data_IF_527634112293
#
_entry.id   IF_527634112293
#
_cell.length_a   1.000
_cell.length_b   1.000
_cell.length_c   1.000
_cell.angle_alpha   90.00
_cell.angle_beta   90.00
_cell.angle_gamma   90.00
#
_symmetry.space_group_name_H-M   'P 1'
#
loop_
_entity.id
_entity.type
_entity.pdbx_description
1 polymer ?
#
# COMPACT_ATOMS: atom_id res chain seq x y z
N UNK A 1 -13.33 21.25 -34.09
CA UNK A 1 -14.43 21.64 -34.12
C UNK A 1 -15.71 21.87 -33.20
N UNK A 2 -15.61 20.47 -32.45
CA UNK A 2 -16.56 20.28 -31.16
C UNK A 2 -16.65 21.61 -30.34
N UNK A 3 -14.82 21.64 -29.76
CA UNK A 3 -14.45 22.73 -28.62
C UNK A 3 -14.76 23.90 -29.36
N UNK A 4 -14.79 24.21 -30.56
CA UNK A 4 -15.27 25.70 -31.27
C UNK A 4 -16.51 25.94 -31.29
N UNK A 5 -17.00 24.97 -31.19
CA UNK A 5 -18.85 24.61 -31.63
C UNK A 5 -19.92 25.63 -29.91
N UNK A 6 -18.74 25.34 -29.02
CA UNK A 6 -19.63 25.86 -27.58
C UNK A 6 -20.70 25.22 -27.46
N UNK A 7 -20.50 24.02 -27.14
CA UNK A 7 -21.99 23.15 -26.75
C UNK A 7 -22.10 23.01 -25.52
N UNK A 8 -23.17 23.42 -24.76
CA UNK A 8 -23.41 22.89 -23.39
C UNK A 8 -23.25 21.39 -23.01
N UNK A 9 -23.04 20.76 -22.05
CA UNK A 9 -23.01 19.45 -21.62
C UNK A 9 -24.50 19.98 -20.35
N UNK A 10 -25.77 18.94 -21.21
CA UNK A 10 -26.49 18.96 -20.73
C UNK A 10 -27.03 17.90 -19.93
N UNK A 11 -27.54 17.95 -18.54
CA UNK A 11 -27.62 16.30 -17.93
C UNK A 11 -29.00 16.32 -17.51
N UNK A 12 -29.40 15.15 -17.77
CA UNK A 12 -31.16 14.87 -18.04
C UNK A 12 -31.14 13.36 -16.96
N UNK A 13 -32.27 14.04 -16.24
CA UNK A 13 -32.51 12.20 -15.32
C UNK A 13 -33.48 11.47 -15.65
N UNK A 14 -33.29 10.31 -16.43
CA UNK A 14 -34.06 9.36 -17.14
C UNK A 14 -34.58 8.43 -16.80
N UNK A 15 -35.65 7.74 -16.51
CA UNK A 15 -36.25 6.54 -16.58
C UNK A 15 -35.34 5.20 -16.87
N UNK A 16 -35.28 4.08 -16.40
CA UNK A 16 -34.63 3.16 -16.70
C UNK A 16 -35.32 2.68 -18.72
N UNK A 17 -36.05 2.46 -18.53
CA UNK A 17 -36.88 2.49 -19.89
C UNK A 17 -36.86 3.35 -20.66
N UNK A 18 -37.06 4.84 -20.69
CA UNK A 18 -36.14 5.96 -21.36
C UNK A 18 -34.59 5.60 -21.80
N UNK A 19 -33.59 5.28 -20.74
CA UNK A 19 -32.48 4.93 -21.08
C UNK A 19 -32.15 3.93 -22.23
N UNK A 20 -32.22 2.84 -22.30
CA UNK A 20 -32.75 1.79 -22.70
C UNK A 20 -33.37 2.14 -24.21
N UNK A 21 -34.25 2.37 -24.31
CA UNK A 21 -34.73 3.42 -26.10
C UNK A 21 -33.62 4.02 -26.67
N UNK A 22 -33.17 5.52 -25.46
CA UNK A 22 -31.76 5.76 -25.73
C UNK A 22 -30.49 4.91 -26.59
N UNK A 23 -30.34 4.16 -25.71
CA UNK A 23 -29.11 3.50 -26.15
C UNK A 23 -29.12 1.53 -26.73
N UNK A 24 -30.90 2.03 -27.39
CA UNK A 24 -31.38 0.71 -28.34
C UNK A 24 -30.16 -0.06 -28.74
N UNK A 25 -29.30 0.36 -29.84
CA UNK A 25 -28.74 0.00 -30.58
C UNK A 25 -26.84 -0.32 -29.97
N UNK A 26 -27.23 -0.29 -28.79
CA UNK A 26 -25.66 -0.07 -28.09
C UNK A 26 -25.39 -1.20 -26.79
N UNK A 27 -25.47 -2.28 -27.13
CA UNK A 27 -25.97 -3.96 -26.42
C UNK A 27 -25.39 -3.87 -24.69
N UNK A 28 -23.85 -2.94 -24.94
CA UNK A 28 -23.18 -3.00 -23.91
C UNK A 28 -23.60 -1.45 -22.96
N UNK A 29 -24.29 -0.63 -23.35
CA UNK A 29 -24.66 0.48 -21.94
C UNK A 29 -26.49 -0.22 -21.64
N UNK A 30 -26.79 -1.37 -22.45
CA UNK A 30 -27.98 -1.82 -22.25
C UNK A 30 -28.09 -2.71 -21.20
N UNK A 31 -26.75 -3.56 -21.03
CA UNK A 31 -26.87 -4.30 -20.19
C UNK A 31 -26.08 -3.66 -19.26
N UNK A 32 -25.76 -2.35 -18.89
CA UNK A 32 -24.84 -1.53 -17.59
C UNK A 32 -25.55 -1.00 -16.82
N UNK A 33 -27.02 -0.65 -17.84
CA UNK A 33 -28.23 -0.24 -17.67
C UNK A 33 -29.15 -1.20 -16.10
N UNK A 34 -29.30 -2.76 -17.26
CA UNK A 34 -30.23 -3.37 -16.36
C UNK A 34 -28.71 -4.25 -15.13
N UNK A 35 -27.33 -4.05 -14.91
CA UNK A 35 -26.76 -4.07 -13.54
C UNK A 35 -27.32 -3.00 -12.58
N UNK A 36 -27.19 -1.90 -12.92
CA UNK A 36 -27.54 -1.16 -11.96
C UNK A 36 -28.56 -1.02 -11.17
N UNK A 37 -28.42 -0.88 -9.67
CA UNK A 37 -29.39 -1.10 -8.81
C UNK A 37 -30.90 -0.37 -8.90
N UNK A 38 -31.83 -1.00 -8.77
CA UNK A 38 -33.20 -1.06 -9.15
C UNK A 38 -33.70 0.34 -8.66
N UNK A 39 -33.28 1.06 -7.19
CA UNK A 39 -33.40 2.61 -7.00
C UNK A 39 -31.99 3.34 -7.93
N UNK A 40 -31.49 3.20 -8.26
CA UNK A 40 -30.32 3.67 -9.00
C UNK A 40 -30.40 5.10 -9.54
N UNK A 41 -30.35 6.00 -9.60
CA UNK A 41 -30.44 7.12 -10.23
C UNK A 41 -29.90 7.23 -11.76
N UNK A 42 -30.37 7.21 -12.57
CA UNK A 42 -29.82 7.39 -13.79
C UNK A 42 -29.75 8.09 -14.82
N UNK A 43 -28.63 8.81 -15.32
CA UNK A 43 -28.39 9.95 -15.71
C UNK A 43 -27.81 10.15 -17.06
N UNK A 44 -27.99 11.05 -18.21
CA UNK A 44 -27.37 10.84 -19.60
C UNK A 44 -26.93 12.70 -19.83
N UNK A 45 -25.98 12.77 -20.40
CA UNK A 45 -25.23 13.73 -21.13
C UNK A 45 -25.39 14.14 -22.09
N UNK A 46 -25.78 14.90 -22.55
CA UNK A 46 -26.08 15.48 -23.68
C UNK A 46 -24.98 16.81 -24.12
N UNK A 47 -24.39 16.88 -25.77
CA UNK A 47 -23.81 18.20 -26.45
C UNK A 47 -24.26 18.07 -27.41
N UNK A 48 -24.53 18.54 -28.33
CA UNK A 48 -24.60 18.82 -29.67
C UNK A 48 -25.72 17.70 -29.90
N UNK A 49 -25.51 16.56 -30.78
CA UNK A 49 -26.02 15.42 -31.25
C UNK A 49 -25.21 14.24 -30.45
N UNK A 50 -24.56 14.16 -29.69
CA UNK A 50 -23.73 13.21 -28.84
C UNK A 50 -24.66 13.08 -27.52
N UNK A 51 -24.75 11.94 -27.13
CA UNK A 51 -25.45 11.58 -25.88
C UNK A 51 -24.49 9.98 -25.14
N UNK A 52 -24.79 10.37 -24.19
CA UNK A 52 -23.88 9.29 -23.28
C UNK A 52 -24.42 8.98 -21.74
N UNK A 53 -24.31 8.05 -21.43
CA UNK A 53 -24.74 7.25 -20.15
C UNK A 53 -23.62 7.68 -19.13
N UNK A 54 -23.78 8.66 -18.39
CA UNK A 54 -22.57 8.83 -17.60
C UNK A 54 -23.56 9.79 -16.06
N UNK A 55 -22.96 9.42 -14.85
CA UNK A 55 -22.96 9.97 -13.53
C UNK A 55 -22.60 11.73 -13.13
N UNK A 56 -21.82 11.69 -13.66
CA UNK A 56 -21.14 13.38 -13.94
C UNK A 56 -19.54 13.29 -12.98
N UNK A 57 -19.96 14.72 -12.66
CA UNK A 57 -19.92 15.75 -12.79
C UNK A 57 -19.63 15.85 -14.35
N UNK A 58 -19.81 16.98 -15.26
CA UNK A 58 -19.37 17.34 -16.55
C UNK A 58 -18.86 19.31 -16.54
N UNK A 59 -17.87 19.09 -17.36
CA UNK A 59 -17.52 21.20 -17.73
C UNK A 59 -18.94 21.28 -18.26
N UNK A 60 -19.27 22.48 -17.96
CA UNK A 60 -20.40 23.56 -18.19
C UNK A 60 -20.43 23.43 -19.78
N UNK A 61 -19.48 23.65 -20.96
CA UNK A 61 -19.75 23.41 -22.19
C UNK A 61 -18.23 23.08 -23.01
N UNK A 62 -17.85 22.74 -24.17
CA UNK A 62 -17.05 22.20 -25.39
C UNK A 62 -15.85 23.31 -24.70
N UNK A 63 -16.20 24.05 -24.73
CA UNK A 63 -15.11 25.61 -25.09
C UNK A 63 -14.23 25.29 -23.96
N UNK A 64 -14.70 25.49 -22.66
CA UNK A 64 -13.68 25.15 -21.13
C UNK A 64 -12.28 24.16 -21.62
N UNK A 65 -12.25 22.99 -22.84
CA UNK A 65 -11.51 21.77 -23.23
C UNK A 65 -10.27 23.05 -23.65
N UNK A 66 -9.13 23.60 -22.80
CA UNK A 66 -7.95 24.77 -23.65
C UNK A 66 -7.08 23.48 -24.08
N UNK A 67 -6.90 22.28 -23.87
CA UNK A 67 -6.30 21.68 -24.43
C UNK A 67 -6.52 20.24 -24.54
N UNK A 68 -6.44 18.99 -25.31
CA UNK A 68 -6.35 17.61 -25.49
C UNK A 68 -5.66 17.03 -25.47
N UNK A 69 -5.28 15.91 -25.58
CA UNK A 69 -4.40 14.82 -26.26
C UNK A 69 -5.10 13.15 -25.95
N UNK A 70 -5.22 12.03 -27.40
CA UNK A 70 -5.68 11.14 -27.07
C UNK A 70 -4.06 10.24 -27.12
N UNK A 71 -3.59 9.20 -26.34
CA UNK A 71 -2.58 8.59 -25.64
C UNK A 71 -2.72 7.47 -26.15
N UNK A 72 -3.36 6.33 -26.16
CA UNK A 72 -2.78 5.21 -26.79
C UNK A 72 -4.63 4.48 -26.62
N UNK A 73 -4.27 3.27 -27.55
CA UNK A 73 -5.40 2.03 -27.55
C UNK A 73 -5.47 0.74 -27.05
N UNK A 74 -5.67 0.62 -25.96
CA UNK A 74 -5.70 -0.96 -25.64
C UNK A 74 -6.66 -1.45 -25.82
N UNK A 75 -6.40 -3.14 -25.92
CA UNK A 75 -7.63 -4.28 -25.93
C UNK A 75 -8.28 -4.21 -24.20
N UNK A 76 -9.58 -4.27 -23.40
CA UNK A 76 -10.19 -4.34 -22.34
C UNK A 76 -11.20 -5.41 -22.74
N UNK A 77 -11.83 -6.65 -21.85
CA UNK A 77 -12.75 -7.59 -21.68
C UNK A 77 -13.92 -6.48 -21.17
N UNK A 78 -15.05 -6.63 -21.69
CA UNK A 78 -16.20 -6.00 -20.98
C UNK A 78 -16.22 -6.68 -19.69
N UNK A 79 -16.64 -5.79 -18.65
CA UNK A 79 -16.29 -6.06 -17.10
C UNK A 79 -15.15 -6.80 -16.54
N UNK A 80 -14.04 -6.82 -17.36
CA UNK A 80 -12.74 -7.83 -16.90
C UNK A 80 -13.30 -8.74 -16.84
N UNK A 81 -13.58 -9.49 -17.29
CA UNK A 81 -14.16 -10.83 -17.33
C UNK A 81 -13.58 -11.22 -18.85
N UNK A 82 -12.59 -12.05 -18.76
CA UNK A 82 -11.81 -12.58 -20.00
C UNK A 82 -12.33 -13.41 -21.16
N UNK A 83 -13.37 -13.99 -20.90
CA UNK A 83 -14.48 -14.85 -21.42
C UNK A 83 -15.26 -14.00 -21.84
N UNK A 84 -15.42 -12.75 -21.93
CA UNK A 84 -15.80 -11.77 -22.58
C UNK A 84 -15.59 -11.38 -23.87
N UNK A 85 -16.13 -10.71 -24.33
CA UNK A 85 -15.86 -9.60 -25.53
C UNK A 85 -14.49 -8.71 -25.26
N UNK A 86 -13.67 -8.60 -26.16
CA UNK A 86 -12.30 -7.63 -25.89
C UNK A 86 -12.94 -6.56 -26.51
N UNK A 87 -12.94 -5.30 -26.17
CA UNK A 87 -13.25 -4.15 -26.73
C UNK A 87 -12.04 -3.43 -26.79
N UNK A 88 -12.40 -2.60 -27.35
CA UNK A 88 -10.87 -1.42 -27.21
C UNK A 88 -11.50 0.06 -26.56
N UNK A 89 -10.55 0.14 -25.74
CA UNK A 89 -10.36 1.32 -24.50
C UNK A 89 -9.65 2.30 -25.34
N UNK A 90 -9.94 3.46 -25.54
CA UNK A 90 -9.14 5.01 -26.02
C UNK A 90 -8.65 5.55 -24.73
N UNK A 91 -7.58 6.22 -24.60
CA UNK A 91 -6.95 6.32 -23.60
C UNK A 91 -6.75 8.31 -23.93
N UNK A 92 -7.26 8.76 -23.23
CA UNK A 92 -7.16 10.46 -23.17
C UNK A 92 -7.07 11.07 -22.36
N UNK A 93 -6.41 12.61 -22.25
CA UNK A 93 -6.45 13.33 -21.41
C UNK A 93 -6.63 14.90 -21.81
N UNK A 94 -6.95 15.67 -21.20
CA UNK A 94 -7.67 17.33 -20.94
C UNK A 94 -7.28 18.07 -20.04
N UNK A 95 -7.03 19.31 -20.09
CA UNK A 95 -6.97 20.33 -19.27
C UNK A 95 -7.35 21.53 -19.75
N UNK A 96 -7.34 22.73 -18.47
CA UNK A 96 -8.15 23.87 -18.93
C UNK A 96 -6.87 24.71 -19.69
N UNK A 97 -5.83 24.47 -19.32
CA UNK A 97 -4.98 25.31 -20.18
C UNK A 97 -3.60 24.24 -20.89
N UNK A 98 -3.53 25.21 -22.19
CA UNK A 98 -2.27 24.23 -22.38
C UNK A 98 -1.08 23.58 -22.04
N UNK A 99 -0.33 24.72 -21.00
CA UNK A 99 0.41 24.56 -20.26
C UNK A 99 0.34 23.46 -19.18
N UNK A 100 -0.59 23.03 -18.64
CA UNK A 100 -0.64 22.20 -17.67
C UNK A 100 -0.80 20.59 -18.38
N UNK A 101 -1.69 20.80 -19.92
CA UNK A 101 -1.52 19.31 -20.55
C UNK A 101 -0.09 19.55 -21.06
N UNK A 102 1.08 20.19 -21.61
CA UNK A 102 2.57 20.24 -21.51
C UNK A 102 2.70 19.53 -20.05
N UNK A 103 3.12 20.26 -18.89
CA UNK A 103 3.59 19.70 -17.52
C UNK A 103 3.36 18.10 -17.69
N UNK A 104 2.08 17.86 -17.78
CA UNK A 104 1.45 16.39 -17.43
C UNK A 104 1.92 15.30 -18.24
N UNK A 105 2.10 16.20 -19.92
CA UNK A 105 2.90 14.81 -20.84
C UNK A 105 4.52 15.02 -20.10
N UNK A 106 5.28 15.52 -20.17
CA UNK A 106 5.87 15.71 -19.19
C UNK A 106 6.84 14.90 -18.34
N UNK A 107 5.90 14.81 -17.30
CA UNK A 107 5.30 13.96 -16.09
C UNK A 107 5.59 13.13 -16.33
N UNK A 108 4.44 12.41 -17.51
CA UNK A 108 4.51 11.12 -17.82
C UNK A 108 5.73 10.71 -18.49
N UNK A 109 6.46 11.17 -19.68
CA UNK A 109 7.38 10.74 -19.89
C UNK A 109 8.66 10.91 -18.85
N UNK A 110 8.98 11.60 -18.05
CA UNK A 110 9.65 11.30 -17.31
C UNK A 110 9.52 10.74 -16.21
N UNK A 111 8.19 10.25 -15.73
CA UNK A 111 7.49 8.39 -15.32
C UNK A 111 8.36 7.53 -16.15
N UNK A 112 8.37 7.52 -17.28
CA UNK A 112 8.45 6.43 -18.11
C UNK A 112 9.95 6.32 -17.71
N UNK A 113 10.76 7.08 -18.28
CA UNK A 113 12.38 6.65 -18.20
C UNK A 113 12.77 6.27 -16.24
N UNK A 114 11.88 6.90 -15.33
CA UNK A 114 12.35 6.72 -13.95
C UNK A 114 11.87 5.43 -13.53
N UNK A 115 10.70 4.47 -14.46
CA UNK A 115 10.19 3.49 -13.98
C UNK A 115 11.25 2.07 -13.33
N UNK A 116 10.98 2.20 -12.29
CA UNK A 116 12.00 1.45 -11.47
C UNK A 116 12.19 0.09 -12.16
N UNK A 117 10.87 -0.66 -12.68
CA UNK A 117 11.23 -1.73 -13.13
C UNK A 117 12.41 -1.87 -14.94
N UNK A 118 12.89 -0.95 -15.06
CA UNK A 118 13.32 -0.53 -16.38
C UNK A 118 15.31 0.05 -15.98
N UNK A 119 14.98 0.95 -14.57
CA UNK A 119 16.59 1.38 -14.08
C UNK A 119 17.02 0.43 -13.31
N UNK A 120 16.02 -0.26 -12.59
CA UNK A 120 16.51 -0.83 -10.91
C UNK A 120 17.05 -2.64 -12.27
N UNK A 121 16.04 -2.58 -13.18
CA UNK A 121 16.84 -3.72 -14.06
C UNK A 121 18.45 -3.44 -14.46
N UNK A 122 18.66 -1.84 -15.21
CA UNK A 122 19.95 -1.85 -16.00
C UNK A 122 20.38 -1.64 -14.78
N UNK A 123 20.20 -1.23 -13.75
CA UNK A 123 21.62 -1.06 -12.64
C UNK A 123 21.76 -2.24 -11.52
N UNK A 124 20.72 -3.88 -11.77
CA UNK A 124 21.13 -4.59 -11.34
C UNK A 124 20.89 -4.84 -10.09
N UNK A 125 19.69 -3.60 -9.78
CA UNK A 125 19.10 -4.18 -8.43
C UNK A 125 18.39 -5.06 -8.27
N UNK A 126 17.41 -5.62 -8.79
CA UNK A 126 16.30 -6.50 -8.54
C UNK A 126 15.83 -7.11 -10.09
N UNK A 127 15.80 -8.79 -9.96
CA UNK A 127 14.84 -8.86 -11.27
C UNK A 127 13.86 -9.82 -11.49
N UNK A 128 12.98 -10.17 -12.30
CA UNK A 128 11.47 -10.56 -11.99
C UNK A 128 11.95 -12.04 -12.67
N UNK A 129 11.97 -13.18 -12.57
CA UNK A 129 11.73 -14.61 -13.18
C UNK A 129 10.89 -15.23 -13.43
N UNK A 130 10.14 -15.97 -14.80
CA UNK A 130 9.34 -16.38 -14.87
C UNK A 130 9.21 -18.06 -13.66
N UNK A 131 10.62 -18.72 -13.77
CA UNK A 131 10.69 -19.99 -12.78
C UNK A 131 10.15 -19.36 -11.18
N UNK A 132 10.80 -18.13 -10.91
CA UNK A 132 10.42 -17.81 -9.58
C UNK A 132 8.50 -17.39 -9.13
N UNK A 133 8.36 -17.03 -10.12
CA UNK A 133 6.59 -16.74 -9.70
C UNK A 133 6.43 -15.64 -10.35
N UNK A 134 5.41 -15.01 -10.34
CA UNK A 134 4.82 -13.74 -10.83
C UNK A 134 4.77 -12.95 -9.54
N UNK A 135 5.54 -11.94 -8.93
CA UNK A 135 5.36 -11.13 -8.09
C UNK A 135 6.42 -11.85 -7.13
N UNK A 136 7.45 -12.35 -7.33
CA UNK A 136 8.35 -12.77 -6.05
C UNK A 136 9.49 -12.38 -7.18
N UNK A 137 10.56 -11.37 -6.53
CA UNK A 137 11.50 -10.58 -7.02
C UNK A 137 12.94 -11.20 -6.42
N UNK A 138 13.44 -11.34 -7.24
CA UNK A 138 15.47 -11.75 -6.94
C UNK A 138 16.07 -10.65 -6.89
N UNK A 139 17.19 -10.53 -5.67
CA UNK A 139 17.77 -9.61 -5.48
C UNK A 139 19.49 -9.77 -5.82
N UNK A 140 20.01 -9.31 -6.99
CA UNK A 140 21.49 -9.72 -6.76
C UNK A 140 22.33 -8.84 -6.24
N UNK A 141 23.25 -8.94 -5.98
CA UNK A 141 24.25 -8.69 -5.11
C UNK A 141 24.08 -7.12 -4.59
N UNK A 142 24.10 -6.35 -5.25
CA UNK A 142 23.87 -4.38 -5.21
C UNK A 142 22.21 -4.27 -4.99
N UNK A 143 21.38 -4.96 -5.46
CA UNK A 143 19.61 -4.69 -4.52
C UNK A 143 20.07 -5.25 -3.76
N UNK A 144 20.72 -6.69 -2.84
CA UNK A 144 20.44 -7.06 -1.38
C UNK A 144 21.20 -6.41 -0.61
N UNK A 145 22.44 -5.38 -1.15
CA UNK A 145 23.17 -5.08 -0.17
C UNK A 145 22.31 -3.49 -0.01
N UNK A 146 21.60 -2.53 -0.99
CA UNK A 146 20.71 -1.25 -1.03
C UNK A 146 19.51 -2.05 0.16
N UNK A 147 18.91 -2.81 -0.12
CA UNK A 147 18.32 -3.95 0.88
C UNK A 147 19.02 -3.73 2.85
N UNK A 148 19.70 -4.37 2.53
CA UNK A 148 20.35 -4.42 4.01
C UNK A 148 20.87 -3.28 4.59
N UNK A 149 21.49 -2.27 4.25
CA UNK A 149 21.63 -0.84 4.46
C UNK A 149 20.30 -0.39 4.57
N UNK A 150 18.99 -0.20 4.00
CA UNK A 150 18.06 0.16 4.73
C UNK A 150 17.73 -0.47 5.57
N UNK A 151 17.55 -1.88 5.88
CA UNK A 151 16.97 -2.46 7.13
C UNK A 151 18.05 -2.11 8.10
N UNK A 152 19.22 -2.22 8.07
CA UNK A 152 20.51 -1.76 9.40
C UNK A 152 20.26 0.04 9.44
N UNK A 153 19.85 0.61 8.73
CA UNK A 153 19.45 1.79 9.30
C UNK A 153 18.47 1.80 10.06
N UNK A 154 17.47 1.80 9.56
CA UNK A 154 16.06 1.21 10.06
C UNK A 154 15.73 0.73 11.21
N UNK A 155 16.69 -0.69 11.99
CA UNK A 155 16.94 -1.08 12.53
C UNK A 155 17.99 -0.14 14.09
N UNK A 156 18.89 0.45 13.55
CA UNK A 156 19.75 1.32 14.54
C UNK A 156 18.25 2.28 15.09
N UNK A 157 18.00 3.02 14.35
CA UNK A 157 16.68 4.31 14.53
C UNK A 157 15.68 3.46 15.50
N UNK A 158 15.02 2.03 15.12
CA UNK A 158 14.26 1.43 16.13
C UNK A 158 14.61 1.38 17.44
N UNK A 159 16.24 0.89 17.28
CA UNK A 159 16.33 0.17 18.54
C UNK A 159 16.98 2.02 20.01
N UNK A 160 16.84 2.98 19.34
CA UNK A 160 17.44 4.00 19.58
C UNK A 160 15.95 4.91 20.43
N UNK A 161 14.77 4.13 19.56
CA UNK A 161 12.87 4.43 20.04
C UNK A 161 12.87 3.79 21.12
N UNK A 162 13.37 2.62 21.40
CA UNK A 162 13.45 1.34 22.47
C UNK A 162 11.73 0.32 21.75
N UNK A 163 12.54 -0.15 20.72
CA UNK A 163 11.72 -1.18 20.45
C UNK A 163 12.75 -2.54 20.38
N UNK A 164 11.67 -3.29 19.92
CA UNK A 164 12.92 -4.78 20.39
C UNK A 164 12.41 -5.78 19.03
N UNK A 165 13.58 -6.27 18.66
CA UNK A 165 13.53 -6.96 16.98
C UNK A 165 13.24 -8.17 17.27
N UNK A 166 12.00 -8.83 17.01
CA UNK A 166 11.35 -10.38 17.07
C UNK A 166 11.57 -11.03 15.51
N UNK A 167 11.40 -12.43 15.54
CA UNK A 167 11.39 -13.02 13.97
C UNK A 167 10.50 -14.33 14.33
N UNK A 168 9.75 -13.95 13.35
CA UNK A 168 8.23 -14.73 13.36
C UNK A 168 8.44 -16.01 12.25
N UNK A 169 8.19 -17.30 12.49
CA UNK A 169 7.98 -18.26 11.49
C UNK A 169 7.29 -17.93 9.70
N UNK A 170 7.48 -18.52 8.85
CA UNK A 170 6.95 -17.67 7.61
C UNK A 170 5.25 -18.99 7.56
N UNK A 171 5.38 -19.82 8.37
CA UNK A 171 4.16 -20.38 7.95
C UNK A 171 3.79 -21.06 9.24
N UNK A 172 2.07 -21.27 9.68
CA UNK A 172 1.88 -21.59 10.58
C UNK A 172 0.30 -22.32 10.54
N UNK A 173 -0.62 -22.92 11.87
CA UNK A 173 -1.54 -23.39 11.64
C UNK A 173 -2.91 -22.47 11.39
N UNK A 174 -3.71 -23.32 10.17
CA UNK A 174 -4.51 -22.36 9.90
C UNK A 174 -5.42 -21.59 10.69
N UNK A 175 -5.66 -22.32 12.30
CA UNK A 175 -5.97 -21.88 13.43
C UNK A 175 -5.66 -21.06 13.94
N UNK A 176 -4.54 -20.27 13.76
CA UNK A 176 -3.99 -18.71 13.60
C UNK A 176 -4.51 -17.60 13.41
N UNK A 177 -4.68 -18.26 11.75
CA UNK A 177 -5.68 -17.35 11.15
C UNK A 177 -7.53 -17.36 10.61
N UNK A 178 -7.83 -18.37 11.86
CA UNK A 178 -9.36 -18.44 12.13
C UNK A 178 -9.50 -17.33 13.28
N UNK A 179 -8.57 -17.81 14.16
CA UNK A 179 -8.71 -17.00 15.43
C UNK A 179 -8.22 -15.45 15.14
N UNK A 180 -7.46 -15.03 14.39
CA UNK A 180 -7.57 -13.59 14.30
C UNK A 180 -8.16 -13.08 12.69
N UNK A 181 -9.16 -13.83 12.49
CA UNK A 181 -10.06 -13.86 11.67
C UNK A 181 -9.36 -13.23 9.88
N UNK A 182 -8.15 -13.80 9.93
CA UNK A 182 -7.48 -13.46 8.31
C UNK A 182 -8.17 -14.49 7.36
N UNK A 183 -8.89 -15.92 8.15
CA UNK A 183 -8.85 -16.94 7.40
C UNK A 183 -10.28 -16.18 6.57
N UNK A 184 -11.40 -15.88 7.48
CA UNK A 184 -12.66 -15.27 7.16
C UNK A 184 -12.68 -13.78 6.09
N UNK A 185 -12.01 -12.91 6.41
CA UNK A 185 -12.04 -11.63 5.68
C UNK A 185 -11.19 -11.46 4.69
N UNK A 186 -9.81 -12.50 4.78
CA UNK A 186 -8.78 -12.49 3.50
C UNK A 186 -8.25 -13.28 3.01
N UNK A 187 -8.89 -14.87 3.71
CA UNK A 187 -8.66 -15.74 2.67
C UNK A 187 -8.34 -16.24 1.09
N UNK A 188 -9.06 -15.88 0.69
CA UNK A 188 -8.80 -15.32 -0.76
C UNK A 188 -7.53 -14.84 -1.38
N UNK A 189 -6.68 -14.14 -0.42
CA UNK A 189 -5.30 -13.71 -0.70
C UNK A 189 -4.34 -14.56 0.29
N UNK A 190 -4.50 -15.89 0.71
CA UNK A 190 -3.26 -16.51 0.99
C UNK A 190 -3.31 -17.52 0.54
N UNK A 191 -2.26 -18.14 0.66
CA UNK A 191 -1.54 -19.38 0.39
C UNK A 191 -1.99 -20.55 1.55
N UNK A 192 -2.80 -21.68 1.28
CA UNK A 192 -2.70 -22.79 2.16
C UNK A 192 -2.30 -23.68 1.80
N UNK A 193 -1.98 -25.01 2.58
CA UNK A 193 -1.63 -26.13 2.55
C UNK A 193 -1.90 -27.20 3.38
N UNK A 194 -2.28 -28.57 3.05
CA UNK A 194 -2.25 -29.84 4.10
C UNK A 194 -0.67 -30.47 3.97
N UNK A 195 -0.72 -30.98 5.04
CA UNK A 195 0.77 -31.49 5.51
C UNK A 195 -0.06 -32.71 6.10
N UNK A 196 0.17 -33.96 6.18
CA UNK A 196 0.18 -35.37 6.89
C UNK A 196 1.08 -35.42 8.11
N UNK A 197 0.45 -34.88 9.03
CA UNK A 197 1.36 -35.10 10.71
C UNK A 197 0.60 -36.79 10.84
N UNK A 198 0.45 -37.39 10.47
CA UNK A 198 -0.11 -38.93 11.01
C UNK A 198 1.36 -39.53 10.06
N UNK A 199 1.07 -41.43 10.33
CA UNK A 199 1.40 -42.06 9.58
C UNK A 199 0.52 -42.27 7.74
N UNK A 200 1.28 -43.59 7.14
CA UNK A 200 0.52 -43.54 5.95
C UNK A 200 -0.73 -44.57 6.22
N UNK A 201 -0.56 -45.06 7.48
CA UNK A 201 -1.71 -46.34 7.65
C UNK A 201 -2.45 -45.68 8.53
N UNK A 202 -2.29 -44.29 8.97
CA UNK A 202 -3.76 -43.35 9.62
C UNK A 202 -3.00 -42.10 9.71
N UNK A 203 -3.04 -41.35 7.97
CA UNK A 203 -3.15 -40.30 7.87
C UNK A 203 -3.75 -38.98 8.55
N UNK A 204 -3.15 -37.74 9.36
CA UNK A 204 -3.23 -36.87 10.16
C UNK A 204 -3.29 -35.73 9.16
N UNK A 205 -4.10 -35.02 8.49
CA UNK A 205 -4.11 -33.96 7.82
C UNK A 205 -4.21 -32.71 8.73
N UNK A 206 -2.74 -31.78 8.51
CA UNK A 206 -2.59 -30.75 9.19
C UNK A 206 -2.84 -29.46 7.81
N UNK A 207 -4.26 -28.50 7.84
CA UNK A 207 -4.20 -27.46 7.65
C UNK A 207 -2.94 -26.06 8.33
N UNK A 208 -2.02 -25.68 7.06
CA UNK A 208 -1.34 -24.93 7.38
C UNK A 208 -1.52 -23.47 6.45
N UNK A 209 -0.95 -22.63 6.69
CA UNK A 209 -0.98 -21.05 5.65
C UNK A 209 0.08 -20.38 6.25
N UNK A 210 1.15 -19.91 4.83
CA UNK A 210 1.76 -19.37 4.57
C UNK A 210 1.59 -17.65 5.24
N UNK A 211 2.14 -16.77 5.94
CA UNK A 211 1.54 -15.52 6.52
C UNK A 211 1.50 -14.65 5.36
N UNK A 212 0.61 -13.69 5.40
CA UNK A 212 0.13 -12.87 5.02
C UNK A 212 0.20 -11.39 5.47
N UNK A 213 0.37 -11.65 6.89
CA UNK A 213 1.04 -10.47 7.86
C UNK A 213 1.31 -11.20 9.15
N UNK A 214 2.30 -10.43 9.16
CA UNK A 214 3.22 -10.24 10.81
C UNK A 214 2.34 -10.67 12.01
N UNK A 215 1.14 -9.85 12.48
CA UNK A 215 0.85 -9.50 13.80
C UNK A 215 0.60 -10.89 14.62
N UNK A 216 -0.21 -11.84 14.08
CA UNK A 216 -0.49 -12.87 15.27
C UNK A 216 0.83 -13.73 15.74
N UNK A 217 1.99 -13.46 14.94
CA UNK A 217 3.56 -14.14 15.41
C UNK A 217 3.62 -13.16 16.65
N UNK A 218 3.45 -11.67 16.46
CA UNK A 218 4.07 -10.80 17.84
C UNK A 218 3.05 -10.74 18.66
N UNK A 219 1.78 -10.83 18.42
CA UNK A 219 0.64 -11.74 19.83
C UNK A 219 0.95 -12.76 20.59
N UNK A 220 1.36 -13.84 19.63
CA UNK A 220 1.58 -15.12 20.19
C UNK A 220 2.63 -14.79 20.98
N UNK A 221 4.34 -13.64 20.83
CA UNK A 221 4.81 -13.59 21.75
C UNK A 221 4.93 -12.61 22.63
N UNK A 222 3.44 -11.97 22.64
CA UNK A 222 2.98 -11.06 23.72
C UNK A 222 2.65 -12.10 24.28
N UNK A 223 1.57 -12.66 24.40
CA UNK A 223 0.97 -13.68 25.49
C UNK A 223 1.82 -14.83 25.89
N UNK A 224 2.85 -14.72 25.29
CA UNK A 224 3.75 -15.66 25.89
C UNK A 224 4.25 -15.92 27.92
N UNK A 225 4.20 -14.01 28.44
CA UNK A 225 4.61 -13.98 29.58
C UNK A 225 3.27 -13.10 30.10
N UNK A 226 3.52 -13.33 31.44
CA UNK A 226 2.36 -12.06 31.99
C UNK A 226 2.98 -11.18 32.11
N UNK A 227 2.29 -10.16 31.85
CA UNK A 227 2.63 -8.78 31.71
C UNK A 227 1.60 -7.43 32.39
N UNK A 228 2.46 -6.65 32.66
CA UNK A 228 2.19 -5.86 33.47
C UNK A 228 2.03 -4.62 33.14
N UNK A 229 1.06 -3.42 33.79
CA UNK A 229 0.90 -1.83 33.09
C UNK A 229 2.66 -1.58 33.23
N UNK A 230 3.84 -2.00 33.90
CA UNK A 230 5.08 -1.10 33.94
C UNK A 230 5.78 -1.79 32.52
N UNK A 231 5.31 -3.13 31.94
CA UNK A 231 5.77 -3.73 31.10
C UNK A 231 4.87 -2.76 29.50
N UNK A 232 4.63 -1.64 29.39
CA UNK A 232 3.98 -1.25 28.40
C UNK A 232 4.01 0.29 28.44
N UNK A 233 4.13 0.99 27.07
CA UNK A 233 4.28 0.25 26.11
C UNK A 233 5.11 -0.87 25.51
N UNK A 234 4.70 -1.85 25.18
CA UNK A 234 5.63 -2.80 24.53
C UNK A 234 5.87 -3.01 23.17
N UNK A 235 7.14 -2.48 22.42
CA UNK A 235 7.14 -1.95 21.35
C UNK A 235 8.09 -3.62 20.34
N UNK A 236 7.30 -4.05 19.71
CA UNK A 236 7.99 -5.27 18.92
C UNK A 236 8.36 -4.82 17.32
N UNK A 237 9.22 -5.30 16.65
CA UNK A 237 9.30 -5.53 15.42
C UNK A 237 9.78 -6.41 14.54
N UNK A 238 9.70 -6.39 13.35
CA UNK A 238 10.47 -7.28 12.80
C UNK A 238 10.29 -6.71 11.02
N UNK A 239 11.58 -7.36 10.17
CA UNK A 239 11.83 -7.03 9.07
C UNK A 239 11.04 -8.58 8.71
N UNK A 240 9.80 -8.42 8.29
CA UNK A 240 8.78 -9.70 8.38
C UNK A 240 8.76 -9.87 6.77
N UNK A 241 9.18 -10.98 6.24
CA UNK A 241 8.79 -11.65 4.96
C UNK A 241 6.96 -11.77 4.93
N UNK A 242 6.19 -12.00 4.00
CA UNK A 242 4.70 -11.93 4.02
C UNK A 242 4.52 -12.16 2.80
N UNK A 243 3.35 -13.38 2.81
CA UNK A 243 3.18 -13.61 1.21
C UNK A 243 1.63 -13.37 1.02
N UNK A 244 1.51 -12.94 -0.03
CA UNK A 244 -0.40 -12.50 -0.79
C UNK A 244 -0.60 -12.84 -2.27
N UNK A 245 -1.42 -13.53 -2.02
CA UNK A 245 -2.16 -13.98 -3.88
C UNK A 245 -2.80 -12.72 -3.90
N UNK A 246 -1.90 -12.18 -4.81
CA UNK A 246 -2.15 -10.58 -5.61
C UNK A 246 -2.86 -11.11 -7.05
N UNK A 247 -3.65 -10.81 -7.68
CA UNK A 247 -4.37 -10.93 -9.08
C UNK A 247 -2.66 -10.92 -10.05
N UNK A 248 -2.31 -11.03 -10.78
CA UNK A 248 -1.69 -11.11 -12.07
C UNK A 248 -1.74 -9.86 -12.52
N UNK A 249 -2.90 -9.26 -12.97
CA UNK A 249 -2.95 -8.14 -13.29
C UNK A 249 -2.93 -7.09 -12.60
N UNK A 250 -2.48 -7.05 -11.34
CA UNK A 250 -2.34 -6.44 -10.37
C UNK A 250 -1.21 -5.89 -9.71
N UNK A 251 0.07 -6.91 -9.86
CA UNK A 251 1.10 -7.33 -9.81
C UNK A 251 2.13 -5.69 -10.74
N UNK A 252 3.06 -5.08 -10.07
CA UNK A 252 3.64 -4.23 -10.67
C UNK A 252 4.80 -4.11 -10.01
N UNK A 253 5.94 -4.98 -10.39
CA UNK A 253 7.73 -4.72 -10.07
C UNK A 253 7.27 -4.76 -8.88
N UNK A 254 8.03 -3.88 -7.91
CA UNK A 254 8.77 -3.90 -6.32
C UNK A 254 7.31 -2.92 -6.16
N UNK A 255 6.64 -2.44 -6.74
CA UNK A 255 5.54 -1.36 -5.83
C UNK A 255 4.06 -2.41 -5.02
N UNK A 256 4.44 -3.82 -6.55
CA UNK A 256 3.48 -4.35 -6.05
C UNK A 256 3.53 -5.95 -5.91
N UNK A 257 3.89 -6.59 -5.26
CA UNK A 257 4.47 -8.05 -5.31
C UNK A 257 3.47 -9.08 -4.33
N UNK A 258 4.10 -10.71 -5.07
CA UNK A 258 3.75 -11.34 -4.29
C UNK A 258 3.80 -11.79 -2.72
N UNK A 259 5.53 -11.75 -2.69
CA UNK A 259 6.38 -11.95 -1.61
C UNK A 259 6.70 -10.58 -1.01
N UNK A 260 7.02 -9.71 -0.27
CA UNK A 260 7.57 -8.99 -0.08
C UNK A 260 8.31 -8.86 1.64
N UNK A 261 8.87 -7.78 1.88
CA UNK A 261 9.22 -8.00 3.36
C UNK A 261 8.94 -6.33 3.89
N UNK A 262 7.73 -6.51 5.02
CA UNK A 262 7.33 -5.07 5.76
C UNK A 262 8.41 -4.93 6.80
N UNK A 263 8.66 -3.24 7.39
CA UNK A 263 9.40 -2.85 8.51
C UNK A 263 7.77 -3.21 9.42
N UNK A 264 7.74 -4.18 9.85
CA UNK A 264 6.26 -4.02 10.23
C UNK A 264 6.59 -3.99 12.24
N UNK A 265 6.08 -3.45 12.45
CA UNK A 265 5.99 -3.51 14.17
C UNK A 265 4.76 -3.36 14.61
N UNK A 266 4.34 -3.75 16.29
CA UNK A 266 3.42 -3.85 17.08
C UNK A 266 3.59 -3.43 18.42
N UNK A 267 2.43 -2.08 18.99
CA UNK A 267 3.03 -1.34 19.95
C UNK A 267 2.02 -2.17 20.98
N UNK A 268 1.80 -2.82 22.16
CA UNK A 268 1.43 -3.14 22.97
C UNK A 268 0.96 -2.15 24.10
N UNK A 269 -0.09 -1.30 23.97
CA UNK A 269 -0.32 -0.14 25.04
C UNK A 269 -1.30 -0.42 26.05
N UNK A 270 -1.44 0.97 26.82
CA UNK A 270 -2.96 0.94 27.66
C UNK A 270 -3.52 1.86 26.76
N UNK A 271 -5.01 1.71 27.03
CA UNK A 271 -5.81 3.13 26.69
C UNK A 271 -5.20 4.48 26.27
N UNK A 272 -4.90 4.91 27.70
CA UNK A 272 -4.16 6.11 27.76
C UNK A 272 -3.11 6.60 26.83
N UNK A 273 -2.31 5.59 26.55
CA UNK A 273 -1.28 5.53 25.76
C UNK A 273 -1.07 5.81 24.49
N UNK A 274 -2.09 5.30 23.80
CA UNK A 274 -2.16 5.41 22.56
C UNK A 274 -2.35 6.95 21.40
N UNK A 275 -2.42 7.96 22.11
CA UNK A 275 -1.79 8.93 21.68
C UNK A 275 -0.63 9.58 21.35
N UNK A 276 -0.02 9.30 22.86
CA UNK A 276 1.39 9.62 22.84
C UNK A 276 2.45 8.41 21.75
N UNK A 277 2.17 6.95 21.62
CA UNK A 277 2.43 6.31 20.80
C UNK A 277 2.36 6.40 19.29
N UNK A 278 1.06 6.91 19.03
CA UNK A 278 0.91 7.62 17.86
C UNK A 278 1.88 8.84 17.49
N UNK A 279 2.00 10.04 18.16
CA UNK A 279 2.69 10.51 18.36
C UNK A 279 3.88 10.50 18.16
N UNK A 280 4.67 9.88 18.45
CA UNK A 280 5.88 8.96 18.70
C UNK A 280 6.31 7.77 17.51
N UNK A 281 5.35 7.66 16.88
CA UNK A 281 5.27 7.13 15.38
C UNK A 281 5.24 8.51 13.91
N UNK A 282 4.60 9.18 14.38
CA UNK A 282 4.33 10.81 13.47
C UNK A 282 6.00 11.19 13.81
N UNK A 283 6.26 11.23 14.78
CA UNK A 283 8.09 11.86 15.18
C UNK A 283 9.21 10.87 14.00
N UNK A 284 9.05 9.37 14.19
CA UNK A 284 9.56 8.66 13.01
C UNK A 284 9.18 8.55 11.24
N UNK A 285 7.82 8.49 11.31
CA UNK A 285 7.66 9.31 9.92
C UNK A 285 8.35 10.70 9.18
N UNK A 286 8.56 11.31 10.38
CA UNK A 286 8.94 12.66 9.97
C UNK A 286 10.10 12.58 9.66
N UNK A 287 11.09 12.04 10.04
CA UNK A 287 12.17 11.33 10.51
C UNK A 287 12.75 11.02 9.36
N UNK A 288 11.93 9.91 9.23
CA UNK A 288 12.43 8.89 7.48
C UNK A 288 12.28 9.59 6.13
N UNK A 289 11.19 10.44 6.58
CA UNK A 289 10.51 11.20 5.25
C UNK A 289 11.60 11.86 4.82
N UNK A 290 12.37 13.01 5.65
CA UNK A 290 13.14 14.39 6.10
C UNK A 290 14.09 13.79 4.74
N UNK A 291 14.79 12.65 5.62
CA UNK A 291 15.76 11.71 5.30
C UNK A 291 16.05 11.17 3.81
N UNK A 292 14.91 11.19 3.37
CA UNK A 292 15.07 11.09 2.10
C UNK A 292 14.68 11.24 1.07
N UNK A 293 14.12 13.07 1.46
CA UNK A 293 13.65 14.53 1.00
C UNK A 293 12.12 14.45 0.51
N UNK A 294 11.86 13.35 0.98
CA UNK A 294 10.02 13.13 0.48
C UNK A 294 9.10 14.35 1.16
N UNK A 295 8.32 14.89 0.35
CA UNK A 295 6.74 15.70 0.90
C UNK A 295 6.25 14.39 1.38
N UNK A 296 5.11 14.60 1.81
CA UNK A 296 3.98 14.01 2.18
C UNK A 296 2.86 14.53 2.90
N UNK A 297 1.69 14.16 2.96
CA UNK A 297 0.61 13.81 3.91
C UNK A 297 -0.07 12.62 4.21
N UNK A 298 -1.12 13.71 5.31
CA UNK A 298 -1.87 12.32 5.96
C UNK A 298 -3.09 12.20 5.49
N UNK A 299 -4.02 11.21 5.48
CA UNK A 299 -5.09 10.71 5.78
C UNK A 299 -5.48 9.89 6.64
N UNK A 300 -6.31 10.02 7.47
CA UNK A 300 -7.31 9.72 8.33
C UNK A 300 -8.90 8.88 8.21
N UNK A 301 -8.34 7.39 7.75
CA UNK A 301 -9.57 6.47 7.41
C UNK A 301 -10.54 5.88 8.46
N UNK A 302 -11.47 6.10 8.11
CA UNK A 302 -12.13 5.91 9.62
C UNK A 302 -13.38 4.54 9.13
N UNK A 303 -14.55 4.24 10.34
CA UNK A 303 -15.05 3.09 9.83
C UNK A 303 -15.87 2.98 8.73
N UNK A 304 -15.28 1.41 8.49
CA UNK A 304 -16.25 1.27 7.41
C UNK A 304 -17.17 0.23 7.77
N UNK A 305 -18.15 0.50 6.61
CA UNK A 305 -19.89 -0.41 6.75
C UNK A 305 -19.78 -1.70 7.13
N UNK A 306 -18.36 -2.37 6.71
CA UNK A 306 -18.37 -3.91 7.80
C UNK A 306 -16.88 -3.68 8.49
N UNK A 307 -17.09 -3.92 9.85
CA UNK A 307 -16.78 -3.76 11.01
C UNK A 307 -16.71 -4.37 11.86
N UNK A 308 -15.62 -4.71 12.86
CA UNK A 308 -15.65 -5.37 14.17
C UNK A 308 -15.28 -4.28 15.32
N UNK A 309 -16.38 -4.54 16.45
CA UNK A 309 -16.33 -3.61 17.74
C UNK A 309 -17.46 -2.41 17.76
N UNK A 310 -17.51 -1.75 19.16
CA UNK A 310 -18.66 -1.18 19.44
C UNK A 310 -18.33 0.47 18.77
N UNK A 311 -19.23 1.11 18.30
CA UNK A 311 -19.27 2.41 18.15
C UNK A 311 -18.18 3.45 19.14
N UNK A 312 -18.00 3.08 20.32
CA UNK A 312 -17.53 4.20 21.38
C UNK A 312 -16.16 3.28 21.12
N UNK A 313 -15.92 2.41 21.26
CA UNK A 313 -14.16 2.02 20.61
C UNK A 313 -13.91 2.50 19.34
N UNK A 314 -14.73 2.42 18.38
CA UNK A 314 -14.29 3.12 17.15
C UNK A 314 -14.10 4.73 17.05
N UNK A 315 -14.84 5.51 17.93
CA UNK A 315 -15.04 6.93 18.14
C UNK A 315 -14.10 7.50 19.03
N UNK A 316 -13.51 6.60 20.21
CA UNK A 316 -12.10 6.90 20.85
C UNK A 316 -10.79 6.82 19.79
N UNK A 317 -10.79 5.42 19.27
CA UNK A 317 -9.29 5.26 18.37
C UNK A 317 -9.42 6.32 17.91
N UNK A 318 -10.41 6.57 16.58
CA UNK A 318 -10.80 7.72 15.93
C UNK A 318 -10.04 9.05 15.97
N UNK A 319 -10.87 9.53 17.40
CA UNK A 319 -10.44 10.77 18.45
C UNK A 319 -8.98 10.96 18.32
N UNK A 320 -8.41 9.37 19.20
CA UNK A 320 -7.03 9.60 19.49
C UNK A 320 -6.07 9.82 17.90
N UNK A 321 -6.08 9.35 16.99
CA UNK A 321 -5.69 9.57 15.67
C UNK A 321 -5.54 11.19 15.53
N UNK A 322 -6.81 11.74 15.63
CA UNK A 322 -6.56 12.81 15.05
C UNK A 322 -6.10 13.97 16.25
N UNK A 323 -6.46 13.32 17.78
CA UNK A 323 -5.28 14.40 18.47
C UNK A 323 -3.70 14.10 18.61
N UNK A 324 -3.58 12.85 18.23
CA UNK A 324 -2.08 13.01 17.89
C UNK A 324 -1.81 13.50 16.06
N UNK A 325 -2.19 13.95 15.25
CA UNK A 325 -1.97 14.62 14.64
C UNK A 325 -1.96 16.03 14.55
N UNK A 326 -2.38 16.42 15.57
CA UNK A 326 -3.06 17.64 16.18
C UNK A 326 -1.92 18.08 16.69
N UNK A 327 -1.19 17.07 18.07
CA UNK A 327 -0.38 17.19 19.12
C UNK A 327 1.06 17.30 17.72
N UNK A 328 1.37 16.69 16.80
CA UNK A 328 2.05 16.47 15.99
C UNK A 328 2.08 17.61 15.12
N UNK A 329 1.49 18.38 14.40
CA UNK A 329 0.86 19.37 13.99
C UNK A 329 0.78 19.14 12.71
N UNK A 330 0.25 17.77 12.20
CA UNK A 330 0.26 17.39 10.72
C UNK A 330 -1.32 17.73 10.02
N UNK A 331 -1.51 18.60 9.14
CA UNK A 331 -2.64 18.59 8.52
C UNK A 331 -2.76 16.99 7.50
N UNK A 332 -4.35 16.72 7.80
CA UNK A 332 -4.49 15.23 7.37
C UNK A 332 -5.92 15.96 6.91
N UNK A 333 -6.46 14.50 5.61
CA UNK A 333 -7.63 14.50 5.22
C UNK A 333 -8.75 13.56 5.39
N UNK A 334 -9.62 13.52 5.77
CA UNK A 334 -10.33 12.45 6.37
C UNK A 334 -11.29 11.75 4.78
N UNK A 335 -10.43 10.51 5.18
CA UNK A 335 -11.15 9.36 4.22
C UNK A 335 -12.36 8.53 4.68
N UNK A 336 -13.63 8.78 4.52
CA UNK A 336 -14.81 8.08 5.12
C UNK A 336 -14.51 6.79 4.60
N UNK A 337 -14.62 5.97 5.14
CA UNK A 337 -15.41 4.34 5.38
C UNK A 337 -14.05 3.60 4.83
N UNK A 338 -12.83 3.85 4.92
CA UNK A 338 -11.65 3.38 4.21
C UNK A 338 -10.92 2.94 5.35
N UNK A 339 -10.97 2.86 6.54
CA UNK A 339 -10.38 2.34 7.52
C UNK A 339 -10.24 0.50 7.49
N UNK A 340 -9.51 -0.21 8.09
CA UNK A 340 -9.49 -1.62 8.58
C UNK A 340 -10.81 -2.09 9.25
N UNK A 341 -11.06 -3.39 8.86
CA UNK A 341 -12.54 -3.78 9.57
C UNK A 341 -12.34 -4.02 11.18
N UNK A 342 -10.92 -3.92 11.44
CA UNK A 342 -10.91 -3.70 12.99
C UNK A 342 -10.26 -2.62 13.89
N UNK A 343 -10.04 -1.48 13.22
CA UNK A 343 -9.82 -0.23 13.50
C UNK A 343 -9.57 0.87 12.56
N UNK A 344 -9.31 1.98 13.12
CA UNK A 344 -9.67 3.52 12.43
C UNK A 344 -7.97 3.29 11.73
N UNK A 345 -7.44 4.05 10.88
CA UNK A 345 -6.09 4.29 10.39
C UNK A 345 -5.71 5.56 10.23
N UNK A 346 -4.33 6.02 10.16
CA UNK A 346 -3.52 7.06 9.16
C UNK A 346 -2.65 6.34 8.51
N UNK A 347 -3.41 6.98 7.10
CA UNK A 347 -2.37 6.57 5.92
C UNK A 347 -1.30 7.90 5.48
N UNK A 348 0.02 7.71 5.76
CA UNK A 348 1.04 8.80 4.72
C UNK A 348 0.92 8.20 3.72
N UNK A 349 1.12 9.93 2.60
CA UNK A 349 1.22 9.36 1.57
C UNK A 349 2.70 10.38 0.89
N UNK A 350 3.49 9.46 0.30
CA UNK A 350 4.61 10.70 -0.10
C UNK A 350 4.33 10.44 -1.41
N UNK A 351 4.99 12.09 -1.96
CA UNK A 351 5.23 12.13 -3.20
C UNK A 351 6.60 12.49 -4.01
N UNK A 352 6.42 11.83 -4.88
CA UNK A 352 7.87 11.58 -5.47
C UNK A 352 8.05 13.11 -6.68
N UNK A 353 9.70 12.88 -6.64
CA UNK A 353 10.12 13.98 -7.72
C UNK A 353 9.27 14.55 -8.78
N UNK A 354 8.22 13.72 -8.96
CA UNK A 354 7.64 14.00 -10.31
C UNK A 354 6.37 14.51 -10.07
N UNK A 355 6.20 14.42 -9.08
CA UNK A 355 4.66 14.77 -8.04
C UNK A 355 3.95 13.89 -7.50
N UNK A 356 4.40 12.27 -8.24
CA UNK A 356 3.17 11.13 -7.91
C UNK A 356 3.33 11.13 -6.40
N UNK A 357 1.73 10.81 -6.09
CA UNK A 357 1.55 10.01 -4.51
C UNK A 357 1.51 8.55 -4.34
N UNK A 358 1.99 8.48 -3.68
CA UNK A 358 2.27 6.86 -3.21
C UNK A 358 2.20 6.74 -1.95
N UNK A 359 1.12 5.55 -1.60
CA UNK A 359 0.90 5.11 -0.08
C UNK A 359 2.24 4.50 0.51
N UNK A 360 2.79 4.39 1.83
CA UNK A 360 3.88 4.19 2.20
C UNK A 360 3.73 3.68 3.41
N UNK A 361 3.64 4.58 4.86
CA UNK A 361 3.60 4.58 6.08
C UNK A 361 1.77 3.92 6.03
N UNK A 362 1.96 3.21 7.64
CA UNK A 362 0.66 3.14 7.72
C UNK A 362 1.03 3.04 9.29
N UNK A 363 -0.62 3.61 9.93
CA UNK A 363 -0.92 3.23 11.44
C UNK A 363 -1.46 3.41 11.85
N UNK A 364 -1.80 1.74 12.43
CA UNK A 364 -3.53 1.46 12.71
C UNK A 364 -3.54 1.34 14.10
N UNK A 365 -5.17 1.82 15.02
CA UNK A 365 -5.35 1.21 15.69
C UNK A 365 -6.14 0.19 16.07
N UNK A 366 -6.02 -0.75 16.88
CA UNK A 366 -6.60 -2.09 16.91
C UNK A 366 -6.68 -2.35 18.47
N UNK A 367 -8.42 -2.84 18.61
CA UNK A 367 -8.47 -3.29 19.85
C UNK A 367 -9.19 -4.20 19.54
N UNK A 368 -9.30 -5.30 19.10
CA UNK A 368 -9.65 -6.50 18.66
C UNK A 368 -9.05 -7.74 18.86
N UNK A 369 -7.82 -7.55 17.79
CA UNK A 369 -6.93 -8.41 18.21
C UNK A 369 -6.71 -8.97 19.94
N UNK A 370 -6.34 -7.88 20.59
CA UNK A 370 -6.39 -8.29 22.24
C UNK A 370 -7.65 -8.95 22.62
N UNK A 371 -8.31 -8.93 22.01
CA UNK A 371 -9.87 -9.48 22.58
C UNK A 371 -9.83 -11.17 21.81
N UNK A 372 -9.44 -10.98 20.70
CA UNK A 372 -9.84 -12.36 19.89
C UNK A 372 -8.61 -13.40 20.31
N UNK A 373 -7.48 -12.60 21.03
CA UNK A 373 -6.33 -14.02 21.50
C UNK A 373 -6.61 -13.37 22.83
N UNK A 374 -7.25 -13.10 23.69
CA UNK A 374 -7.26 -13.18 25.28
C UNK A 374 -6.05 -12.57 25.66
N UNK A 375 -5.56 -11.46 25.34
CA UNK A 375 -4.33 -10.80 25.62
C UNK A 375 -4.74 -10.18 26.89
N UNK A 376 -4.45 -9.72 28.02
CA UNK A 376 -4.29 -9.28 29.20
C UNK A 376 -2.93 -8.80 29.77
N UNK A 377 -3.37 -7.82 30.55
CA UNK A 377 -1.73 -7.10 31.35
C UNK A 377 -2.16 -6.78 32.74
N UNK A 378 -1.47 -7.07 33.78
CA UNK A 378 -2.07 -6.32 35.27
C UNK A 378 -2.07 -4.72 35.81
N UNK A 379 -3.22 -4.59 35.85
CA UNK A 379 -2.69 -3.02 36.40
C UNK A 379 -2.49 -2.46 37.76
N UNK A 380 -2.05 -1.30 38.05
CA UNK A 380 -1.38 -1.28 39.29
C UNK A 380 -2.31 -1.76 40.37
N UNK A 381 -3.91 -1.68 40.40
CA UNK A 381 -4.24 -2.29 41.39
C UNK A 381 -4.65 -4.00 41.53
N UNK A 382 -4.06 -4.21 40.68
CA UNK A 382 -3.85 -5.88 41.05
C UNK A 382 -5.20 -6.54 39.80
N UNK A 383 -5.79 -5.63 38.83
CA UNK A 383 -6.78 -6.38 37.99
C UNK A 383 -6.26 -6.80 37.11
N UNK A 384 -7.07 -7.45 36.31
CA UNK A 384 -6.41 -7.41 34.94
C UNK A 384 -7.61 -6.74 33.74
N UNK A 385 -6.85 -5.94 32.50
CA UNK A 385 -7.19 -5.03 31.29
C UNK A 385 -6.34 -5.75 29.99
N UNK A 386 -7.39 -5.48 28.98
CA UNK A 386 -6.69 -5.39 27.68
C UNK A 386 -6.22 -4.38 27.28
N UNK A 387 -4.98 -4.92 26.80
CA UNK A 387 -3.72 -3.45 25.77
C UNK A 387 -4.85 -3.55 24.75
N UNK A 388 -4.33 -2.40 24.43
CA UNK A 388 -4.62 -1.47 22.73
C UNK A 388 -3.59 -2.14 21.98
N UNK A 389 -3.11 -2.17 20.51
CA UNK A 389 -2.48 -2.61 20.22
C UNK A 389 -2.84 -1.40 18.50
N UNK A 390 -1.13 -1.03 18.31
CA UNK A 390 -1.22 -0.35 17.42
C UNK A 390 -0.23 -0.90 16.14
N UNK A 391 -0.89 -1.45 14.81
CA UNK A 391 -0.24 -1.79 13.59
C UNK A 391 0.77 -0.34 13.15
N UNK A 392 2.18 -0.16 12.49
CA UNK A 392 2.48 0.83 12.05
C UNK A 392 4.17 -0.48 10.97
N UNK A 393 3.49 0.05 9.59
CA UNK A 393 4.62 -0.28 9.03
C UNK A 393 5.54 1.78 8.23
N UNK A 394 6.20 1.96 8.49
CA UNK A 394 6.58 3.59 7.80
C UNK A 394 7.23 3.25 6.51
N UNK A 395 7.92 2.13 5.54
CA UNK A 395 8.46 2.04 4.03
C UNK A 395 6.85 1.53 3.56
N UNK A 396 5.74 0.83 4.46
CA UNK A 396 5.02 -0.30 3.68
C UNK A 396 5.42 -1.58 3.55
N UNK A 397 6.42 -1.51 2.91
CA UNK A 397 7.16 -3.01 2.21
C UNK A 397 8.46 -2.17 1.79
N UNK A 398 9.93 -2.89 2.18
CA UNK A 398 10.90 -2.84 1.78
C UNK A 398 10.86 -2.60 0.24
N UNK A 399 10.53 -3.05 -0.44
CA UNK A 399 10.70 -3.53 -1.84
C UNK A 399 10.04 -2.27 -2.24
N UNK A 400 8.76 -2.30 -2.06
CA UNK A 400 7.84 -0.48 -2.75
C UNK A 400 9.03 0.50 -2.34
N UNK A 401 9.28 0.65 -0.91
CA UNK A 401 10.12 1.45 -0.87
C UNK A 401 11.32 1.96 -1.60
N UNK A 402 11.76 0.76 -2.00
CA UNK A 402 13.03 0.49 -2.50
C UNK A 402 12.91 0.93 -4.05
N UNK A 403 11.47 0.62 -4.80
CA UNK A 403 11.05 0.70 -6.22
C UNK A 403 10.40 2.51 -6.22
N UNK A 404 10.28 2.92 -5.24
CA UNK A 404 9.89 4.17 -5.13
C UNK A 404 11.24 5.21 -5.40
N UNK A 405 12.17 4.56 -4.01
CA UNK A 405 13.64 5.56 -4.28
C UNK A 405 14.33 5.51 -5.34
N UNK A 406 14.16 4.57 -6.44
CA UNK A 406 14.86 4.32 -7.77
C UNK A 406 14.03 5.25 -8.86
N UNK A 407 12.82 5.21 -8.62
CA UNK A 407 12.18 6.32 -9.46
C UNK A 407 12.16 7.74 -9.09
N UNK A 408 12.29 7.92 -7.72
CA UNK A 408 12.54 9.08 -7.02
C UNK A 408 13.57 9.95 -7.43
N UNK A 409 15.20 9.14 -7.37
CA UNK A 409 16.63 9.10 -7.46
C UNK A 409 16.96 8.88 -8.87
N UNK A 410 16.00 8.38 -9.51
CA UNK A 410 16.19 8.10 -11.02
C UNK A 410 17.09 6.97 -10.82
N UNK A 411 17.74 6.18 -10.08
CA UNK A 411 18.45 5.35 -9.77
C UNK A 411 20.11 5.75 -9.09
N UNK A 412 19.91 7.10 -8.92
CA UNK A 412 21.25 8.02 -8.24
C UNK A 412 21.27 7.72 -7.13
N UNK A 413 20.67 6.79 -6.19
CA UNK A 413 20.80 6.43 -4.41
C UNK A 413 21.52 7.29 -3.96
N UNK A 414 21.23 8.59 -3.10
CA UNK A 414 22.26 9.09 -1.54
C UNK A 414 23.95 8.21 -1.79
N UNK A 415 24.98 8.46 -1.28
CA UNK A 415 25.81 7.92 -1.41
C UNK A 415 26.01 6.60 0.04
N UNK A 416 25.25 7.16 0.95
CA UNK A 416 25.18 5.78 1.77
C UNK A 416 24.43 4.72 2.00
N UNK A 417 23.44 4.90 0.91
CA UNK A 417 22.66 3.95 0.68
C UNK A 417 23.11 3.07 -0.93
N UNK A 418 24.32 3.83 -1.93
CA UNK A 418 24.71 3.77 -2.62
C UNK A 418 25.66 2.08 -2.49
N UNK A 419 25.29 1.19 -3.71
CA UNK A 419 25.91 -0.38 -3.03
C UNK A 419 27.04 -0.06 -3.78
N UNK A 420 27.59 0.68 -4.69
CA UNK A 420 29.03 0.86 -4.61
C UNK A 420 29.07 2.21 -4.59
N UNK A 421 29.98 2.62 -3.74
CA UNK A 421 30.03 3.88 -3.38
C UNK A 421 31.48 4.51 -4.02
N UNK A 422 32.43 3.90 -3.87
CA UNK A 422 33.82 4.18 -4.70
C UNK A 422 34.14 3.28 -5.80
N UNK A 423 34.88 3.64 -6.54
CA UNK A 423 35.20 2.96 -7.75
C UNK A 423 36.56 3.27 -8.28
N UNK A 424 37.64 2.34 -7.84
CA UNK A 424 39.23 2.89 -8.29
C UNK A 424 39.19 2.03 -10.24
N UNK A 425 39.62 3.22 -10.93
CA UNK A 425 39.72 2.80 -12.23
C UNK A 425 41.36 2.67 -12.55
N UNK A 426 42.21 1.27 -12.53
CA UNK A 426 43.48 1.47 -13.05
C UNK A 426 43.85 1.85 -14.49
N UNK A 427 43.98 3.15 -14.80
CA UNK A 427 44.75 2.95 -16.23
C UNK A 427 45.63 2.33 -17.08
N UNK A 428 46.06 1.39 -15.80
CA UNK A 428 47.45 0.49 -16.33
C UNK A 428 47.75 -0.37 -15.73
N UNK A 429 48.62 -1.46 -15.79
CA UNK A 429 48.32 -2.72 -14.96
C UNK A 429 49.39 -1.73 -13.45
N UNK A 430 50.16 -1.50 -14.02
CA UNK A 430 50.82 -1.17 -13.23
C UNK A 430 50.33 -0.29 -11.99
N UNK A 431 49.18 0.24 -11.85
CA UNK A 431 48.58 1.05 -11.05
C UNK A 431 47.71 0.05 -10.10
N UNK A 432 47.88 -1.35 -10.60
CA UNK A 432 46.65 -2.46 -9.99
C UNK A 432 46.84 -2.25 -8.51
N UNK A 433 48.98 -2.62 -8.19
CA UNK A 433 48.52 -2.18 -6.49
C UNK A 433 48.07 -1.07 -5.61
N UNK A 434 48.70 -0.26 -6.46
CA UNK A 434 48.31 1.42 -6.32
C UNK A 434 46.86 0.88 -5.22
N UNK A 435 45.71 0.95 -6.55
CA UNK A 435 44.30 0.92 -6.46
C UNK A 435 44.15 0.00 -5.03
N UNK A 436 44.63 -1.47 -5.34
CA UNK A 436 44.02 -2.46 -4.22
C UNK A 436 44.69 -1.75 -2.88
N UNK A 437 46.07 -1.18 -2.82
CA UNK A 437 46.40 -0.48 -1.47
C UNK A 437 45.44 0.92 -0.84
N UNK A 438 44.69 1.60 -1.78
CA UNK A 438 43.79 2.75 -1.46
C UNK A 438 42.31 1.72 -1.26
N UNK A 439 42.31 0.54 -1.99
CA UNK A 439 40.99 0.25 -1.61
C UNK A 439 40.68 -0.71 -0.49
N UNK A 440 41.62 -0.98 0.49
CA UNK A 440 41.96 -1.07 2.06
C UNK A 440 41.72 -0.36 3.21
N UNK A 441 42.55 1.20 2.59
CA UNK A 441 42.08 2.31 3.63
C UNK A 441 40.83 2.97 3.25
N UNK A 442 39.74 2.76 2.30
CA UNK A 442 38.87 3.11 2.19
C UNK A 442 37.76 1.78 2.93
#
# INVERSE_FOLDING_TARGET
EIIAANEPFVREVVSREQAKKIFADQRFKVEHIDDLAPDAEISVYRHGNFVDLCAGPHIANTSQIGAFKLMKIAGAYWKGDSEREMLQRLYGTAFFKKKELATHLHNLAEAEKRDHRKVGKELGYFMLDEDAGVGLPLYPPKGARVIRLLQEWLRRDLYERGYEEVITPHVYKSDVWKTSGHYDFYGENMYFFNINEGSEENPRLSEYGVKPMNCPGHVLIYRNEIRSYRDLPLRLFEFGTVYRHELSGAVHGLLRARGFTQDDAHVFCTKDQVVSEVVAILDLVDHIMSTFGFEYMAEISTRPEKSIGSDEMWEHATNSLMEACKQHNLDYEINEGDGAFYGPKIDIKVKDAIGRTWQCSTVQVDFNFPERFDLTYRTADNTEERPWMLHRAIFGSIERFFGILIEHYSGALPLWLAPVQVVLLPLADRHLDACKDIAKKI
#
